data_IF_141256353127
#
_entry.id   IF_141256353127
#
_cell.length_a   1.000
_cell.length_b   1.000
_cell.length_c   1.000
_cell.angle_alpha   90.00
_cell.angle_beta   90.00
_cell.angle_gamma   90.00
#
_symmetry.space_group_name_H-M   'P 1'
#
loop_
_entity.id
_entity.type
_entity.pdbx_description
1 polymer ?
#
# COMPACT_ATOMS: atom_id res chain seq x y z
N UNK A 1 -2.92 -40.22 -14.07
CA UNK A 1 -3.20 -39.96 -12.72
C UNK A 1 -4.37 -39.08 -12.37
N UNK A 2 -5.01 -39.29 -11.69
CA UNK A 2 -6.37 -38.13 -11.47
C UNK A 2 -5.76 -37.15 -11.06
N UNK A 3 -6.70 -35.61 -10.58
CA UNK A 3 -5.94 -35.01 -9.51
C UNK A 3 -5.95 -34.48 -8.79
N UNK A 4 -6.65 -35.60 -7.64
CA UNK A 4 -7.02 -35.76 -6.95
C UNK A 4 -6.39 -37.47 -6.50
N UNK A 5 -6.28 -37.31 -5.25
CA UNK A 5 -4.99 -38.53 -4.50
C UNK A 5 -6.16 -39.50 -4.22
N UNK A 6 -5.92 -40.75 -4.19
CA UNK A 6 -6.93 -41.76 -3.88
C UNK A 6 -8.24 -41.98 -4.59
N UNK A 7 -8.96 -41.12 -5.47
CA UNK A 7 -9.87 -41.41 -5.99
C UNK A 7 -10.04 -42.76 -7.02
N UNK A 8 -11.44 -43.26 -6.88
CA UNK A 8 -12.16 -43.93 -7.42
C UNK A 8 -11.94 -44.18 -8.48
N UNK A 9 -12.42 -42.98 -9.31
CA UNK A 9 -12.18 -42.55 -10.81
C UNK A 9 -11.32 -41.29 -10.66
N UNK A 10 -10.31 -42.23 -11.86
CA UNK A 10 -9.16 -40.95 -12.34
C UNK A 10 -9.34 -39.65 -12.84
N UNK A 11 -11.13 -39.65 -13.46
CA UNK A 11 -11.92 -38.83 -14.38
C UNK A 11 -12.88 -38.17 -13.41
N UNK A 12 -13.06 -38.10 -12.18
CA UNK A 12 -14.05 -37.76 -11.61
C UNK A 12 -14.19 -36.35 -11.59
N UNK A 13 -15.16 -35.57 -11.82
CA UNK A 13 -14.99 -33.88 -12.40
C UNK A 13 -14.52 -33.02 -11.14
N UNK A 14 -14.00 -32.33 -11.67
CA UNK A 14 -13.18 -31.67 -10.13
C UNK A 14 -13.09 -29.98 -10.49
N UNK A 15 -13.19 -29.16 -9.56
CA UNK A 15 -12.84 -27.84 -9.51
C UNK A 15 -11.21 -27.38 -9.28
N UNK A 16 -11.09 -28.16 -8.63
CA UNK A 16 -9.08 -27.87 -7.95
C UNK A 16 -8.19 -27.48 -9.05
N UNK A 17 -8.47 -27.81 -9.87
CA UNK A 17 -7.16 -26.65 -10.79
C UNK A 17 -8.15 -25.48 -11.54
N UNK A 18 -9.01 -25.09 -11.27
CA UNK A 18 -9.32 -23.85 -11.17
C UNK A 18 -9.19 -22.90 -9.70
N UNK A 19 -9.25 -23.92 -8.68
CA UNK A 19 -9.43 -23.04 -7.46
C UNK A 19 -7.85 -22.99 -7.19
N UNK A 20 -6.93 -23.57 -8.07
CA UNK A 20 -5.07 -23.22 -7.75
C UNK A 20 -5.18 -22.26 -8.76
N UNK A 21 -5.89 -22.06 -10.38
CA UNK A 21 -5.50 -21.17 -11.00
C UNK A 21 -5.74 -19.83 -10.42
N UNK A 22 -7.07 -19.85 -9.68
CA UNK A 22 -7.15 -18.64 -8.96
C UNK A 22 -6.71 -18.16 -7.75
N UNK A 23 -5.96 -18.93 -6.96
CA UNK A 23 -5.13 -18.84 -5.71
C UNK A 23 -4.19 -18.04 -6.28
N UNK A 24 -3.53 -18.80 -7.17
CA UNK A 24 -2.27 -18.77 -7.64
C UNK A 24 -2.17 -17.03 -8.29
N UNK A 25 -3.07 -16.63 -9.34
CA UNK A 25 -3.25 -16.02 -10.08
C UNK A 25 -3.74 -14.38 -9.26
N UNK A 26 -3.91 -14.60 -8.26
CA UNK A 26 -4.66 -13.51 -7.09
C UNK A 26 -3.36 -13.32 -5.88
N UNK A 27 -2.85 -14.40 -5.81
CA UNK A 27 -2.09 -13.99 -4.86
C UNK A 27 -0.40 -13.62 -5.47
N UNK A 28 -0.23 -13.89 -6.78
CA UNK A 28 1.05 -13.32 -7.42
C UNK A 28 0.00 -11.73 -7.74
N UNK A 29 -1.07 -10.98 -7.97
CA UNK A 29 -1.52 -9.99 -8.10
C UNK A 29 -1.21 -8.69 -7.05
N UNK A 30 -1.49 -9.95 -6.21
CA UNK A 30 -1.55 -9.27 -4.62
C UNK A 30 0.27 -8.57 -4.65
N UNK A 31 1.17 -9.82 -4.56
CA UNK A 31 2.28 -9.72 -4.20
C UNK A 31 2.75 -8.32 -5.39
N UNK A 32 2.38 -8.24 -6.69
CA UNK A 32 2.75 -7.18 -7.33
C UNK A 32 2.28 -5.50 -6.94
N UNK A 33 1.47 -5.79 -6.27
CA UNK A 33 0.66 -4.21 -5.17
C UNK A 33 1.39 -4.42 -3.91
N UNK A 34 2.05 -5.18 -3.44
CA UNK A 34 2.76 -5.36 -2.17
C UNK A 34 4.09 -4.79 -2.57
N UNK A 35 5.23 -5.39 -3.94
CA UNK A 35 6.07 -4.61 -4.12
C UNK A 35 6.40 -3.12 -4.93
N UNK A 36 4.63 -2.94 -6.00
CA UNK A 36 4.56 -1.58 -5.67
C UNK A 36 5.02 -0.40 -4.69
N UNK A 37 4.26 -0.60 -3.76
CA UNK A 37 4.05 -0.40 -2.41
C UNK A 37 5.39 -0.14 -1.60
N UNK A 38 5.96 -1.55 -2.14
CA UNK A 38 7.32 -1.00 -1.47
C UNK A 38 8.45 0.13 -2.09
N UNK A 39 8.54 -0.25 -3.16
CA UNK A 39 9.16 0.43 -4.27
C UNK A 39 8.77 2.31 -4.20
N UNK A 40 7.21 2.83 -3.83
CA UNK A 40 6.88 4.14 -3.73
C UNK A 40 7.33 4.60 -1.95
N UNK A 41 7.17 3.54 -0.91
CA UNK A 41 8.00 4.05 -0.02
C UNK A 41 9.19 4.11 0.50
N UNK A 42 10.03 3.20 -0.33
CA UNK A 42 11.55 2.93 0.16
C UNK A 42 11.92 4.39 -0.88
N UNK A 43 11.58 4.11 -2.23
CA UNK A 43 12.75 4.98 -3.27
C UNK A 43 11.75 6.32 -3.65
N UNK A 44 10.59 6.46 -3.44
CA UNK A 44 9.99 7.49 -3.93
C UNK A 44 9.79 8.39 -2.87
N UNK A 45 8.77 8.08 -1.74
CA UNK A 45 8.93 8.83 -0.22
C UNK A 45 9.63 8.96 0.59
N UNK A 46 10.83 7.69 0.30
CA UNK A 46 11.70 6.95 1.94
C UNK A 46 11.40 7.41 3.12
N UNK A 47 9.93 7.20 3.17
CA UNK A 47 9.20 6.85 4.47
C UNK A 47 8.48 5.88 4.73
N UNK A 48 9.16 4.54 5.33
CA UNK A 48 9.43 3.10 5.33
C UNK A 48 8.36 3.56 7.02
N UNK A 49 7.18 2.53 7.34
CA UNK A 49 6.74 2.52 8.28
C UNK A 49 6.16 1.31 8.97
N UNK A 50 5.26 1.40 9.57
CA UNK A 50 4.54 -0.11 10.36
C UNK A 50 3.89 -0.59 9.92
N UNK A 51 3.08 0.41 9.05
CA UNK A 51 1.89 0.06 7.84
C UNK A 51 2.01 -1.33 7.03
N UNK A 52 3.67 -0.42 6.44
CA UNK A 52 4.49 -1.78 5.41
C UNK A 52 5.19 -2.61 5.99
N UNK A 53 5.16 -3.37 7.19
CA UNK A 53 5.60 -4.41 8.14
C UNK A 53 4.22 -5.12 8.00
N UNK A 54 3.21 -4.79 8.42
CA UNK A 54 2.17 -5.24 8.85
C UNK A 54 1.77 -6.06 7.20
N UNK A 55 1.90 -5.04 6.13
CA UNK A 55 1.12 -6.00 5.14
C UNK A 55 1.65 -6.67 4.26
N UNK A 56 3.32 -6.71 4.57
CA UNK A 56 4.19 -7.93 4.08
C UNK A 56 4.35 -9.26 4.79
N UNK A 57 3.94 -9.15 6.19
CA UNK A 57 3.57 -10.52 7.09
C UNK A 57 2.31 -10.43 6.79
N UNK A 58 1.18 -9.88 6.49
CA UNK A 58 -0.20 -10.16 5.75
C UNK A 58 0.47 -11.20 4.34
N UNK A 59 0.74 -10.58 3.26
CA UNK A 59 1.10 -11.17 2.21
C UNK A 59 1.48 -12.77 2.11
N UNK A 60 2.53 -12.92 3.42
CA UNK A 60 3.05 -14.29 3.64
C UNK A 60 1.56 -14.88 4.46
N UNK A 61 0.99 -14.48 5.07
CA UNK A 61 -0.13 -15.13 5.79
C UNK A 61 -0.80 -15.51 4.79
N UNK A 62 -1.48 -14.76 3.54
CA UNK A 62 -1.86 -15.21 2.52
C UNK A 62 -1.45 -15.82 1.31
N UNK A 63 -0.27 -16.12 1.26
CA UNK A 63 0.68 -16.94 0.09
C UNK A 63 0.60 -18.22 1.23
N UNK A 64 0.75 -17.88 2.16
CA UNK A 64 0.79 -19.46 2.93
C UNK A 64 -0.81 -19.99 3.04
N UNK A 65 -2.00 -19.50 3.40
CA UNK A 65 -3.40 -19.80 3.06
C UNK A 65 -3.44 -20.32 1.44
N UNK A 66 -2.61 -19.88 0.08
CA UNK A 66 -3.05 -20.03 -0.76
C UNK A 66 -1.91 -21.65 -0.83
N UNK A 67 -0.88 -22.09 -0.85
CA UNK A 67 -0.25 -22.84 -0.62
C UNK A 67 -1.39 -24.06 0.08
N UNK A 68 -1.55 -24.20 1.75
CA UNK A 68 -2.24 -25.01 1.91
C UNK A 68 -3.83 -25.01 1.23
N UNK A 69 -4.71 -24.20 0.77
CA UNK A 69 -5.59 -24.42 -0.20
C UNK A 69 -5.02 -25.28 -0.94
N UNK A 70 -4.27 -24.69 -1.70
CA UNK A 70 -3.89 -25.80 -3.26
C UNK A 70 -3.77 -27.03 -3.08
N UNK A 71 -2.68 -27.38 -1.97
CA UNK A 71 -2.48 -28.61 -1.10
C UNK A 71 -3.76 -29.66 -0.96
N UNK A 72 -4.36 -28.78 -0.13
CA UNK A 72 -6.33 -29.40 -0.13
C UNK A 72 -6.55 -29.87 -1.27
N UNK A 73 -6.59 -29.51 -2.50
CA UNK A 73 -6.98 -29.63 -3.76
C UNK A 73 -6.76 -31.06 -4.03
N UNK A 74 -5.81 -31.40 -3.82
CA UNK A 74 -5.18 -33.10 -3.82
C UNK A 74 -5.55 -34.02 -2.85
N UNK A 75 -5.95 -33.75 -1.55
CA UNK A 75 -7.00 -34.22 -0.80
C UNK A 75 -8.43 -34.15 -0.99
N UNK A 76 -9.22 -33.61 -1.72
CA UNK A 76 -10.24 -33.75 -2.23
C UNK A 76 -11.05 -32.46 -2.63
N UNK A 77 -10.74 -31.50 -1.69
CA UNK A 77 -10.82 -30.13 -2.49
C UNK A 77 -11.50 -29.52 -3.12
N UNK A 78 -12.91 -29.62 -4.11
CA UNK A 78 -13.34 -29.17 -5.10
C UNK A 78 -13.81 -30.41 -5.57
N UNK A 79 -13.91 -31.37 -5.69
CA UNK A 79 -14.86 -32.90 -5.60
C UNK A 79 -16.04 -32.48 -5.60
N UNK A 80 -16.60 -32.71 -7.23
CA UNK A 80 -18.37 -32.26 -7.07
C UNK A 80 -19.31 -33.27 -6.64
N UNK A 81 -18.95 -34.50 -6.43
CA UNK A 81 -19.95 -35.93 -5.60
C UNK A 81 -18.79 -36.36 -4.33
N UNK A 82 -19.85 -36.37 -3.25
CA UNK A 82 -19.39 -37.22 -1.91
C UNK A 82 -18.70 -38.39 -2.22
N UNK A 83 -19.21 -38.99 -2.93
CA UNK A 83 -19.01 -40.73 -3.57
C UNK A 83 -17.62 -40.42 -3.88
N UNK A 84 -16.89 -39.74 -4.52
CA UNK A 84 -16.06 -40.02 -5.25
C UNK A 84 -14.91 -39.45 -4.46
N UNK A 85 -15.16 -38.99 -2.91
CA UNK A 85 -13.91 -38.82 -1.95
C UNK A 85 -13.46 -39.80 -1.35
N UNK A 86 -12.66 -40.31 -1.22
CA UNK A 86 -11.89 -41.25 -0.18
C UNK A 86 -11.86 -41.11 1.44
N UNK A 87 -12.10 -42.35 1.41
CA UNK A 87 -11.97 -42.21 3.25
C UNK A 87 -10.54 -41.92 3.75
N UNK A 88 -9.78 -42.31 3.05
CA UNK A 88 -8.28 -42.35 3.47
C UNK A 88 -7.85 -40.79 3.62
N UNK A 89 -8.47 -39.99 2.54
CA UNK A 89 -8.27 -38.68 2.72
C UNK A 89 -8.88 -37.59 3.30
N UNK A 90 -9.93 -38.22 4.10
CA UNK A 90 -10.46 -37.37 5.10
C UNK A 90 -9.89 -36.67 6.26
N UNK A 91 -8.86 -37.63 6.87
CA UNK A 91 -7.83 -37.40 7.92
C UNK A 91 -7.05 -35.67 6.98
N UNK A 92 -6.30 -36.13 6.12
CA UNK A 92 -5.58 -35.22 5.60
C UNK A 92 -5.79 -34.13 4.86
N UNK A 93 -7.07 -33.44 4.97
CA UNK A 93 -7.94 -32.92 4.20
C UNK A 93 -8.25 -32.01 5.67
N UNK A 94 -8.83 -32.58 6.47
CA UNK A 94 -8.72 -31.64 7.99
C UNK A 94 -7.63 -31.44 8.32
N UNK A 95 -6.71 -31.81 8.05
CA UNK A 95 -5.37 -31.31 8.98
C UNK A 95 -5.22 -30.13 8.14
N UNK A 96 -5.42 -30.56 7.05
CA UNK A 96 -4.82 -28.75 5.92
C UNK A 96 -5.64 -28.25 6.54
N UNK A 97 -7.19 -28.16 6.34
CA UNK A 97 -8.06 -27.17 7.01
C UNK A 97 -7.91 -26.93 7.85
N UNK A 98 -7.71 -27.27 9.12
CA UNK A 98 -6.74 -26.92 10.27
C UNK A 98 -5.88 -25.51 10.49
N UNK A 99 -4.48 -26.76 9.54
CA UNK A 99 -3.43 -25.70 9.31
C UNK A 99 -3.59 -24.26 8.30
N UNK A 100 -4.97 -24.38 7.52
CA UNK A 100 -5.26 -23.14 6.95
C UNK A 100 -5.88 -22.30 7.55
N UNK A 101 -7.10 -22.28 8.95
CA UNK A 101 -7.59 -21.59 9.50
C UNK A 101 -6.59 -20.11 10.21
N UNK A 102 -5.62 -20.73 10.44
CA UNK A 102 -4.72 -19.35 11.10
C UNK A 102 -4.50 -18.32 10.27
N UNK A 103 -3.50 -18.84 9.02
CA UNK A 103 -3.23 -18.36 7.57
C UNK A 103 -4.15 -17.16 7.79
N UNK A 104 -5.43 -17.51 7.34
CA UNK A 104 -6.40 -17.21 7.09
C UNK A 104 -6.86 -16.19 8.09
N UNK A 105 -6.85 -16.26 9.10
CA UNK A 105 -7.72 -15.41 10.01
C UNK A 105 -6.72 -14.14 10.40
N UNK A 106 -5.21 -14.68 10.23
CA UNK A 106 -4.15 -13.63 10.39
C UNK A 106 -4.16 -12.81 9.18
N UNK A 107 -4.13 -13.32 8.03
CA UNK A 107 -4.37 -12.27 7.07
C UNK A 107 -5.59 -11.52 7.03
N UNK A 108 -6.49 -11.70 7.20
CA UNK A 108 -7.96 -10.51 7.70
C UNK A 108 -7.67 -9.55 8.39
N UNK A 109 -7.06 -10.15 9.35
CA UNK A 109 -6.52 -8.76 10.82
C UNK A 109 -5.59 -8.15 10.04
N UNK A 110 -4.19 -8.68 9.35
CA UNK A 110 -3.22 -8.29 8.66
C UNK A 110 -3.32 -7.05 7.51
N UNK A 111 -4.52 -7.24 6.81
CA UNK A 111 -4.43 -5.76 5.97
C UNK A 111 -5.87 -5.29 6.60
N UNK A 112 -6.22 -5.60 7.24
CA UNK A 112 -6.88 -4.21 8.48
C UNK A 112 -6.28 -2.90 9.03
N UNK A 113 -5.08 -4.04 9.42
CA UNK A 113 -4.04 -3.38 10.58
C UNK A 113 -3.73 -2.09 9.64
N UNK A 114 -2.90 -2.68 8.53
CA UNK A 114 -2.19 -2.17 7.56
C UNK A 114 -3.25 -0.83 6.84
N UNK A 115 -4.40 -1.44 6.65
CA UNK A 115 -5.22 -0.06 5.97
C UNK A 115 -5.48 1.18 6.99
N UNK A 116 -5.44 1.10 8.32
CA UNK A 116 -6.02 1.69 9.69
C UNK A 116 -4.27 2.13 10.27
N UNK A 117 -3.45 1.73 9.77
CA UNK A 117 -2.01 2.26 10.03
C UNK A 117 -2.04 3.33 9.09
N UNK A 118 -2.24 2.92 7.73
CA UNK A 118 -2.11 4.23 6.85
C UNK A 118 -2.91 4.88 7.10
N UNK A 119 -4.36 4.50 7.44
CA UNK A 119 -5.22 5.93 7.77
C UNK A 119 -5.06 6.65 8.69
N UNK A 120 -4.17 6.22 10.21
CA UNK A 120 -3.42 6.77 11.27
C UNK A 120 -2.19 7.34 10.81
N UNK A 121 -1.49 7.92 9.60
CA UNK A 121 -0.48 8.52 9.07
C UNK A 121 -1.89 9.75 8.76
N UNK A 122 -2.52 9.92 7.74
CA UNK A 122 -2.78 10.77 7.57
C UNK A 122 -3.65 11.98 8.32
N UNK A 123 -4.37 10.89 9.44
CA UNK A 123 -5.14 11.47 10.15
C UNK A 123 -4.17 12.47 11.38
N UNK A 124 -4.87 13.78 11.42
CA UNK A 124 -3.76 14.75 12.42
C UNK A 124 -4.06 14.36 14.00
N UNK A 125 -3.04 14.65 14.80
CA UNK A 125 -3.13 14.85 16.26
C UNK A 125 -4.44 14.97 16.59
N UNK A 126 -5.43 14.95 17.42
CA UNK A 126 -6.98 14.83 17.75
C UNK A 126 -7.93 13.72 17.78
N UNK A 127 -9.11 14.20 18.50
CA UNK A 127 -10.14 13.01 18.53
C UNK A 127 -9.82 11.65 17.84
N UNK A 128 -10.33 12.10 16.57
CA UNK A 128 -9.99 10.94 15.61
C UNK A 128 -9.09 9.96 14.91
N UNK A 129 -7.98 10.55 15.66
CA UNK A 129 -7.05 9.51 15.78
C UNK A 129 -6.82 9.06 16.92
N UNK A 130 -7.63 8.74 18.47
CA UNK A 130 -7.70 8.14 19.68
C UNK A 130 -8.87 7.42 18.87
N UNK A 131 -10.08 7.82 18.27
CA UNK A 131 -11.06 6.96 17.49
C UNK A 131 -10.57 5.75 16.99
N UNK A 132 -9.36 6.21 15.67
CA UNK A 132 -8.70 4.68 14.67
C UNK A 132 -7.92 4.41 15.51
N UNK A 133 -7.33 4.38 16.63
CA UNK A 133 -6.75 3.47 17.63
C UNK A 133 -7.46 2.84 18.62
N UNK A 134 -8.63 3.17 18.75
CA UNK A 134 -9.93 2.34 19.48
C UNK A 134 -10.29 1.40 18.39
N UNK A 135 -10.59 1.76 17.01
CA UNK A 135 -11.16 0.78 16.32
C UNK A 135 -9.94 -0.55 15.54
N UNK A 136 -8.31 0.32 15.77
CA UNK A 136 -7.43 -0.41 15.74
C UNK A 136 -7.55 -2.04 16.91
N UNK A 137 -7.57 -1.50 17.81
CA UNK A 137 -7.21 -2.17 19.34
C UNK A 137 -8.78 -3.38 19.15
N UNK A 138 -10.04 -2.42 19.19
CA UNK A 138 -11.03 -3.69 19.18
C UNK A 138 -11.07 -4.81 17.92
N UNK A 139 -10.32 -4.54 16.91
CA UNK A 139 -10.22 -4.71 15.53
C UNK A 139 -9.09 -6.54 16.06
N UNK A 140 -8.46 -5.91 16.81
CA UNK A 140 -6.96 -6.98 17.25
C UNK A 140 -7.63 -7.54 18.16
N UNK A 141 -8.60 -7.19 19.12
CA UNK A 141 -8.94 -8.04 20.39
C UNK A 141 -10.19 -8.93 19.62
N UNK A 142 -10.89 -8.31 18.36
CA UNK A 142 -11.72 -9.77 17.93
C UNK A 142 -10.99 -10.41 17.30
N UNK A 143 -10.40 -10.47 16.14
CA UNK A 143 -9.65 -11.79 15.73
C UNK A 143 -8.50 -12.34 16.69
N UNK A 144 -7.85 -11.95 17.48
CA UNK A 144 -7.27 -12.56 18.07
C UNK A 144 -7.70 -13.81 19.18
N UNK A 145 -9.21 -13.37 19.53
CA UNK A 145 -10.12 -14.13 20.37
C UNK A 145 -10.94 -15.11 19.39
N UNK A 146 -11.01 -14.71 17.97
CA UNK A 146 -11.46 -16.14 16.98
C UNK A 146 -10.48 -16.78 16.87
N UNK A 147 -9.03 -16.14 16.56
CA UNK A 147 -7.86 -17.16 16.64
C UNK A 147 -7.99 -18.08 17.17
N UNK A 148 -7.78 -17.19 18.66
CA UNK A 148 -7.91 -18.62 19.66
C UNK A 148 -8.77 -19.69 20.09
N UNK A 149 -10.19 -19.53 19.72
CA UNK A 149 -11.45 -20.25 19.82
C UNK A 149 -10.85 -21.43 18.36
N UNK A 150 -10.87 -20.70 17.57
CA UNK A 150 -10.47 -21.86 16.31
C UNK A 150 -9.26 -22.50 16.30
N UNK A 151 -7.95 -22.64 16.80
CA UNK A 151 -7.60 -23.91 17.21
C UNK A 151 -7.91 -24.40 18.24
N UNK A 152 -8.66 -23.68 19.11
CA UNK A 152 -9.03 -24.55 20.14
C UNK A 152 -10.85 -25.40 20.41
N UNK A 153 -11.00 -25.33 18.63
CA UNK A 153 -12.47 -25.52 18.86
C UNK A 153 -13.32 -26.97 18.97
N UNK A 154 -12.36 -27.67 19.40
CA UNK A 154 -12.71 -29.09 20.01
C UNK A 154 -12.10 -29.32 21.01
N UNK A 155 -11.96 -30.32 21.87
CA UNK A 155 -11.60 -31.39 22.73
C UNK A 155 -11.84 -32.67 23.05
N UNK A 156 -10.18 -33.28 22.62
CA UNK A 156 -9.28 -32.49 22.30
C UNK A 156 -9.31 -31.93 20.77
N UNK A 157 -8.33 -31.18 20.69
CA UNK A 157 -8.13 -30.46 19.42
C UNK A 157 -8.31 -31.23 17.90
N UNK A 158 -6.85 -32.33 18.29
CA UNK A 158 -7.03 -33.20 17.32
C UNK A 158 -8.33 -33.65 16.63
N UNK A 159 -9.16 -33.83 17.66
CA UNK A 159 -10.45 -34.04 17.23
C UNK A 159 -11.14 -32.92 15.94
N UNK A 160 -10.55 -32.28 15.95
CA UNK A 160 -11.16 -30.82 14.41
C UNK A 160 -10.64 -31.66 13.33
N UNK A 161 -9.60 -32.69 13.12
CA UNK A 161 -9.00 -33.41 11.99
C UNK A 161 -9.39 -35.09 11.68
N UNK A 162 -9.04 -35.25 13.30
CA UNK A 162 -9.53 -36.84 13.52
C UNK A 162 -10.66 -37.51 14.22
N UNK A 163 -11.56 -37.75 13.30
CA UNK A 163 -12.67 -37.95 13.64
C UNK A 163 -13.13 -39.58 14.27
N UNK A 164 -11.71 -39.98 14.27
CA UNK A 164 -11.73 -41.51 14.59
C UNK A 164 -11.76 -41.61 16.22
N UNK A 165 -11.34 -40.23 17.11
CA UNK A 165 -11.38 -40.13 18.05
C UNK A 165 -12.88 -40.25 19.09
N UNK A 166 -12.89 -40.91 19.70
CA UNK A 166 -14.16 -41.54 20.30
C UNK A 166 -15.30 -41.04 21.36
N UNK A 167 -14.02 -39.62 22.12
CA UNK A 167 -14.78 -38.68 23.21
C UNK A 167 -14.08 -37.67 22.83
N UNK A 168 -14.41 -37.10 21.95
CA UNK A 168 -14.40 -35.33 21.28
C UNK A 168 -15.14 -34.90 21.19
N UNK A 169 -15.20 -33.71 21.73
CA UNK A 169 -16.64 -32.57 21.45
C UNK A 169 -16.19 -31.21 20.77
N UNK A 170 -16.78 -30.90 20.20
CA UNK A 170 -16.49 -29.41 19.17
C UNK A 170 -17.60 -28.38 19.93
N UNK A 171 -17.04 -27.14 19.43
CA UNK A 171 -17.84 -26.16 19.39
C UNK A 171 -18.95 -26.18 18.42
N UNK A 172 -20.39 -25.64 18.26
CA UNK A 172 -20.65 -25.89 16.85
C UNK A 172 -20.21 -25.48 16.03
N UNK A 173 -20.06 -25.50 14.91
CA UNK A 173 -18.79 -24.91 13.88
C UNK A 173 -19.99 -23.89 13.00
N UNK A 174 -20.91 -24.18 12.68
CA UNK A 174 -21.52 -22.56 11.73
C UNK A 174 -22.58 -21.69 12.57
N UNK A 175 -22.94 -21.99 13.80
CA UNK A 175 -22.88 -20.68 14.59
C UNK A 175 -21.34 -19.89 15.00
N UNK A 176 -20.80 -20.44 15.02
CA UNK A 176 -19.48 -20.06 15.23
C UNK A 176 -18.71 -19.26 14.12
N UNK A 177 -18.80 -19.95 13.23
CA UNK A 177 -18.50 -19.42 11.64
C UNK A 177 -19.27 -18.28 11.27
N UNK A 178 -20.32 -18.62 11.44
CA UNK A 178 -21.68 -17.08 11.08
C UNK A 178 -21.26 -16.06 11.89
N UNK A 179 -20.95 -16.38 13.32
CA UNK A 179 -20.77 -15.08 14.39
C UNK A 179 -19.66 -14.78 13.72
N UNK A 180 -18.67 -15.27 13.41
CA UNK A 180 -17.15 -14.53 12.72
C UNK A 180 -17.39 -13.58 11.92
N UNK A 181 -18.11 -14.59 10.79
CA UNK A 181 -18.10 -13.38 9.53
C UNK A 181 -19.09 -12.53 9.46
N UNK A 182 -20.39 -12.66 10.05
CA UNK A 182 -21.32 -11.42 10.56
C UNK A 182 -20.56 -10.12 11.87
N UNK A 183 -19.78 -10.33 12.31
CA UNK A 183 -18.35 -9.53 13.00
C UNK A 183 -17.64 -9.10 12.19
N UNK A 184 -16.97 -9.70 11.25
CA UNK A 184 -15.81 -9.23 10.23
C UNK A 184 -16.40 -8.20 9.37
N UNK A 185 -17.40 -8.54 9.11
CA UNK A 185 -18.55 -7.52 7.64
C UNK A 185 -18.60 -6.54 8.97
N UNK A 186 -18.84 -5.92 10.11
CA UNK A 186 -19.00 -4.97 10.61
C UNK A 186 -17.45 -4.18 10.93
N UNK A 187 -16.81 -4.84 11.63
CA UNK A 187 -15.38 -4.38 11.23
C UNK A 187 -15.53 -3.75 10.14
N UNK A 188 -15.84 -4.14 9.05
CA UNK A 188 -15.01 -3.72 7.49
C UNK A 188 -15.63 -2.50 7.27
N UNK A 189 -16.89 -2.44 7.39
CA UNK A 189 -17.75 -1.35 7.52
C UNK A 189 -17.19 0.07 8.06
N UNK A 190 -16.61 -0.31 9.69
CA UNK A 190 -16.35 0.40 10.66
C UNK A 190 -15.01 1.18 10.09
N UNK A 191 -13.98 0.25 9.29
CA UNK A 191 -12.64 -0.09 8.60
C UNK A 191 -12.82 1.03 7.80
N UNK A 192 -13.54 0.93 6.55
CA UNK A 192 -14.08 1.98 5.57
C UNK A 192 -14.59 3.21 6.17
N UNK A 193 -15.50 3.42 7.23
CA UNK A 193 -15.90 4.46 7.55
C UNK A 193 -14.91 4.99 8.10
N UNK A 194 -14.39 4.60 8.70
CA UNK A 194 -12.98 5.62 10.14
C UNK A 194 -12.75 6.89 8.89
N UNK A 195 -12.39 7.20 8.00
CA UNK A 195 -11.81 8.14 7.19
C UNK A 195 -12.98 9.14 6.37
N UNK A 196 -13.80 8.77 6.35
CA UNK A 196 -15.21 9.74 5.90
C UNK A 196 -15.41 10.64 6.72
N UNK A 197 -15.61 10.53 8.01
CA UNK A 197 -15.96 12.25 8.93
C UNK A 197 -14.69 13.34 8.90
N UNK A 198 -13.40 12.50 8.77
CA UNK A 198 -12.09 13.86 8.30
C UNK A 198 -12.37 14.28 7.13
N UNK A 199 -12.54 13.51 6.11
CA UNK A 199 -12.27 14.09 5.18
C UNK A 199 -13.38 14.70 4.68
N UNK A 200 -14.25 15.04 5.15
CA UNK A 200 -15.19 15.86 4.95
C UNK A 200 -15.64 16.93 5.16
N UNK A 201 -14.87 16.98 6.55
CA UNK A 201 -14.52 18.43 7.02
C UNK A 201 -13.46 18.85 6.78
N UNK A 202 -12.30 17.97 6.15
CA UNK A 202 -11.24 18.83 5.38
C UNK A 202 -11.33 19.44 3.95
N UNK A 203 -10.75 20.78 3.65
CA UNK A 203 -11.32 21.11 2.11
C UNK A 203 -10.27 20.74 1.52
N UNK A 204 -10.27 19.21 1.28
CA UNK A 204 -9.42 18.65 0.32
C UNK A 204 -9.65 18.96 -1.64
N UNK A 205 -9.02 19.23 -1.86
CA UNK A 205 -8.90 18.72 -3.41
C UNK A 205 -10.08 17.81 -4.23
N UNK A 206 -10.65 18.19 -4.92
CA UNK A 206 -11.78 17.07 -5.72
C UNK A 206 -11.11 15.31 -5.98
N UNK A 207 -9.41 15.47 -6.27
CA UNK A 207 -8.61 14.18 -6.44
C UNK A 207 -8.78 13.62 -5.24
N UNK A 208 -8.49 13.76 -3.90
CA UNK A 208 -8.45 12.82 -2.98
C UNK A 208 -9.67 12.32 -2.60
N UNK A 209 -10.74 13.10 -2.99
CA UNK A 209 -12.23 12.65 -2.89
C UNK A 209 -12.11 11.67 -3.86
N UNK A 210 -11.92 11.65 -4.87
CA UNK A 210 -11.57 10.45 -6.05
C UNK A 210 -11.08 9.42 -5.31
N UNK A 211 -10.25 9.01 -4.75
CA UNK A 211 -9.21 8.23 -3.84
C UNK A 211 -10.48 7.43 -2.90
N UNK A 212 -11.05 7.96 -1.76
CA UNK A 212 -12.00 7.82 -1.08
C UNK A 212 -13.09 7.30 -1.60
N UNK A 213 -13.92 7.74 -2.50
CA UNK A 213 -14.79 7.08 -3.40
C UNK A 213 -14.28 5.35 -4.21
N UNK A 214 -13.16 5.57 -4.40
CA UNK A 214 -12.11 4.57 -4.90
C UNK A 214 -12.03 3.08 -3.81
N UNK A 215 -11.71 3.67 -2.63
CA UNK A 215 -11.36 2.93 -1.66
C UNK A 215 -13.08 2.45 -0.58
N UNK A 216 -14.22 3.35 -1.07
CA UNK A 216 -15.33 3.67 -0.84
C UNK A 216 -16.22 1.99 -1.32
N UNK A 217 -15.47 1.92 -2.48
CA UNK A 217 -16.55 0.95 -3.85
C UNK A 217 -15.36 -0.08 -3.78
N UNK A 218 -14.46 -0.12 -3.57
CA UNK A 218 -13.70 -1.90 -2.88
C UNK A 218 -14.16 -2.29 -1.72
N UNK A 219 -14.64 -1.17 -0.69
CA UNK A 219 -15.21 -2.29 0.47
C UNK A 219 -16.33 -2.55 0.48
N UNK A 220 -17.61 -2.12 -0.23
CA UNK A 220 -18.40 -2.21 -0.87
C UNK A 220 -18.41 -3.47 -0.97
N UNK A 221 -17.54 -3.75 -2.01
CA UNK A 221 -17.54 -5.03 -3.02
C UNK A 221 -16.81 -5.99 -2.23
N UNK A 222 -16.19 -5.50 -1.62
CA UNK A 222 -15.79 -7.17 0.07
C UNK A 222 -16.68 -6.98 0.68
N UNK A 223 -17.53 -6.39 1.11
CA UNK A 223 -18.82 -6.58 2.17
C UNK A 223 -19.58 -7.68 1.12
N UNK A 224 -20.08 -7.38 -0.02
CA UNK A 224 -20.91 -8.09 -1.04
C UNK A 224 -20.74 -9.46 -1.13
N UNK A 225 -18.69 -9.72 -1.50
CA UNK A 225 -18.85 -11.13 -0.70
C UNK A 225 -18.63 -11.66 0.20
N UNK A 226 -18.52 -10.69 1.35
CA UNK A 226 -18.89 -11.11 3.05
C UNK A 226 -20.64 -11.64 2.94
N UNK A 227 -21.21 -11.34 2.31
CA UNK A 227 -22.42 -11.21 2.32
C UNK A 227 -22.59 -13.25 1.72
N UNK A 228 -22.12 -13.19 0.55
CA UNK A 228 -21.42 -14.84 -0.27
C UNK A 228 -21.70 -15.59 0.94
N UNK A 229 -20.53 -15.19 1.78
CA UNK A 229 -19.81 -15.80 2.67
C UNK A 229 -20.60 -16.75 3.62
N UNK A 230 -21.62 -15.97 3.95
CA UNK A 230 -22.65 -15.87 5.17
C UNK A 230 -23.42 -16.78 4.44
N UNK A 231 -23.83 -16.50 3.31
CA UNK A 231 -24.91 -17.78 2.67
C UNK A 231 -24.20 -18.99 2.55
N UNK A 232 -23.23 -19.22 1.68
CA UNK A 232 -22.28 -20.50 1.81
C UNK A 232 -22.50 -21.08 2.97
N UNK A 233 -22.02 -20.61 3.72
CA UNK A 233 -21.79 -21.26 5.66
C UNK A 233 -23.30 -21.61 5.52
N UNK A 234 -24.12 -20.86 5.60
CA UNK A 234 -25.31 -21.09 6.33
C UNK A 234 -26.06 -22.58 5.10
N UNK A 235 -25.27 -22.17 4.24
CA UNK A 235 -25.92 -23.71 3.06
C UNK A 235 -24.98 -25.28 3.34
N UNK A 236 -24.26 -24.97 3.94
CA UNK A 236 -23.20 -26.08 4.14
C UNK A 236 -23.56 -27.12 4.75
N UNK A 237 -24.47 -28.31 3.59
CA UNK A 237 -25.05 -29.62 4.22
C UNK A 237 -23.68 -30.45 3.50
N UNK A 238 -22.59 -30.30 3.41
CA UNK A 238 -21.82 -31.49 2.78
C UNK A 238 -19.89 -30.80 2.71
N UNK A 239 -19.29 -31.73 2.68
CA UNK A 239 -18.35 -31.56 2.85
C UNK A 239 -17.14 -30.54 1.54
N UNK A 240 -18.27 -31.10 0.35
CA UNK A 240 -17.85 -30.25 -1.33
C UNK A 240 -18.59 -28.96 -0.98
N UNK A 241 -19.54 -28.50 -0.43
CA UNK A 241 -19.59 -27.54 -0.34
C UNK A 241 -18.60 -26.39 0.34
N UNK A 242 -17.50 -26.79 1.09
CA UNK A 242 -16.75 -26.03 1.47
C UNK A 242 -15.74 -25.14 0.60
N UNK A 243 -15.51 -26.10 -1.08
CA UNK A 243 -15.02 -25.79 -1.53
C UNK A 243 -15.19 -24.23 -2.38
N UNK A 244 -16.66 -24.06 -2.66
CA UNK A 244 -16.53 -22.40 -3.10
C UNK A 244 -16.75 -21.13 -1.81
N UNK A 245 -16.55 -21.62 -0.47
CA UNK A 245 -16.10 -21.04 0.50
C UNK A 245 -14.68 -20.60 0.74
N UNK A 246 -13.53 -21.68 0.69
CA UNK A 246 -12.58 -21.93 0.57
C UNK A 246 -11.91 -20.44 -0.65
N UNK A 247 -12.44 -20.77 -1.54
CA UNK A 247 -12.35 -20.06 -2.76
C UNK A 247 -12.83 -18.39 -2.51
N UNK A 248 -13.71 -18.08 -1.76
CA UNK A 248 -14.21 -16.85 -1.50
C UNK A 248 -12.97 -16.05 -0.48
N UNK A 249 -12.78 -17.20 0.52
CA UNK A 249 -11.81 -16.54 1.56
C UNK A 249 -10.28 -16.35 0.81
N UNK A 250 -9.97 -16.96 -0.20
CA UNK A 250 -8.51 -16.72 -0.72
C UNK A 250 -8.59 -15.46 -1.51
N UNK A 251 -10.24 -15.59 -2.52
CA UNK A 251 -10.42 -13.90 -3.23
C UNK A 251 -10.37 -12.63 -2.12
N UNK A 252 -11.02 -12.85 -0.81
CA UNK A 252 -11.13 -11.54 0.40
C UNK A 252 -10.00 -11.50 0.75
N UNK A 253 -9.49 -12.45 1.21
CA UNK A 253 -7.54 -12.03 1.74
C UNK A 253 -6.64 -10.99 0.65
N UNK A 254 -6.80 -11.70 -0.76
CA UNK A 254 -5.97 -11.02 -1.47
C UNK A 254 -6.31 -9.75 -2.23
N UNK A 255 -7.80 -9.61 -2.17
CA UNK A 255 -8.50 -8.21 -2.43
C UNK A 255 -7.73 -7.01 -1.61
N UNK A 256 -8.16 -7.72 -0.02
CA UNK A 256 -8.00 -6.92 1.04
C UNK A 256 -7.25 -6.30 0.97
N UNK A 257 -5.88 -7.44 0.69
CA UNK A 257 -4.17 -6.89 0.35
C UNK A 257 -4.36 -5.46 -0.47
N UNK A 258 -4.83 -5.71 -1.73
CA UNK A 258 -4.55 -4.97 -2.76
C UNK A 258 -5.54 -3.86 -2.74
N UNK A 259 -6.47 -3.82 -1.59
CA UNK A 259 -7.29 -2.01 -1.03
C UNK A 259 -6.55 -1.87 -0.10
N UNK A 260 -5.68 -2.15 0.92
CA UNK A 260 -5.02 -1.61 1.49
C UNK A 260 -3.82 -1.33 1.01
N UNK A 261 -3.59 -1.29 -0.05
CA UNK A 261 -2.22 -0.91 -0.68
C UNK A 261 -2.42 0.38 -1.33
N UNK A 262 -3.95 0.63 -1.98
CA UNK A 262 -4.57 1.49 -3.25
C UNK A 262 -4.11 3.42 -1.94
N UNK A 263 -4.03 3.34 -0.67
CA UNK A 263 -3.86 4.72 0.01
C UNK A 263 -2.28 5.11 -0.60
N UNK A 264 -1.52 4.26 -0.74
CA UNK A 264 0.01 4.57 -0.15
C UNK A 264 0.32 4.50 -2.31
N UNK A 265 -0.46 4.17 -2.66
CA UNK A 265 -0.03 3.81 -3.89
C UNK A 265 -0.54 5.09 -5.09
N UNK A 266 -1.19 6.30 -4.23
CA UNK A 266 -1.65 7.44 -4.97
C UNK A 266 -1.02 8.21 -5.58
N UNK A 267 0.46 8.53 -4.66
CA UNK A 267 1.37 9.57 -5.25
C UNK A 267 1.91 8.69 -6.28
N UNK A 268 2.02 7.65 -6.76
CA UNK A 268 2.80 6.87 -8.09
C UNK A 268 1.69 7.36 -9.04
N UNK A 269 0.85 7.02 -9.02
CA UNK A 269 -0.54 7.28 -10.03
C UNK A 269 -0.20 8.73 -10.35
N UNK A 270 -0.63 9.46 -9.60
CA UNK A 270 -0.12 11.65 -9.91
C UNK A 270 1.07 11.35 -11.05
N UNK A 271 2.21 10.80 -10.29
CA UNK A 271 3.57 11.01 -11.51
C UNK A 271 4.00 10.18 -12.46
N UNK A 272 2.89 8.98 -12.51
CA UNK A 272 2.65 8.44 -13.92
C UNK A 272 1.72 9.42 -15.38
N UNK A 273 1.10 10.03 -14.17
CA UNK A 273 -0.44 10.93 -15.39
C UNK A 273 0.63 11.87 -15.38
N UNK A 274 1.18 12.26 -14.78
CA UNK A 274 1.88 14.00 -14.49
C UNK A 274 2.94 13.46 -16.49
N UNK A 275 3.59 12.67 -16.20
CA UNK A 275 4.70 12.42 -17.05
C UNK A 275 3.90 11.78 -18.27
N UNK A 276 2.77 11.01 -17.96
CA UNK A 276 1.90 10.91 -19.68
C UNK A 276 1.46 12.03 -20.32
N UNK A 277 1.18 12.60 -19.40
CA UNK A 277 0.33 14.00 -20.04
C UNK A 277 1.51 15.23 -20.48
N UNK A 278 2.33 15.06 -19.57
CA UNK A 278 3.77 16.10 -20.01
C UNK A 278 4.35 15.99 -21.48
N UNK A 279 4.18 14.24 -21.95
CA UNK A 279 5.06 13.78 -23.00
C UNK A 279 3.79 13.92 -24.58
N UNK A 280 2.55 14.40 -24.53
CA UNK A 280 2.18 14.78 -25.75
C UNK A 280 1.27 16.27 -25.72
N UNK A 281 2.07 16.98 -25.10
CA UNK A 281 1.49 18.69 -24.93
C UNK A 281 2.71 19.25 -25.83
N UNK A 282 2.25 19.14 -27.08
CA UNK A 282 3.34 20.18 -28.03
C UNK A 282 3.30 21.88 -27.76
N UNK A 283 4.53 22.13 -27.32
CA UNK A 283 4.09 23.83 -27.04
C UNK A 283 3.29 24.78 -27.43
N UNK A 284 1.72 25.24 -26.46
CA UNK A 284 1.54 26.09 -27.06
C UNK A 284 2.13 27.07 -26.05
N UNK A 285 3.14 27.93 -26.69
CA UNK A 285 3.42 29.21 -26.09
C UNK A 285 2.42 29.88 -26.14
N UNK A 286 1.94 30.49 -25.36
CA UNK A 286 1.33 31.62 -24.74
C UNK A 286 1.76 32.97 -25.60
N UNK A 287 1.60 33.26 -26.55
CA UNK A 287 2.00 34.58 -26.84
C UNK A 287 1.21 35.33 -26.00
N UNK A 288 2.57 35.87 -25.26
CA UNK A 288 1.51 37.28 -24.57
C UNK A 288 1.55 38.38 -25.34
N UNK A 289 0.13 38.96 -26.03
CA UNK A 289 0.16 40.06 -27.06
C UNK A 289 0.42 41.35 -26.37
N UNK A 290 1.50 41.67 -25.93
CA UNK A 290 1.52 43.02 -25.63
C UNK A 290 1.15 44.14 -26.39
N UNK A 291 0.45 44.85 -26.77
CA UNK A 291 -0.21 45.93 -27.27
C UNK A 291 1.03 46.76 -27.13
N UNK A 292 1.66 47.46 -27.78
CA UNK A 292 2.37 48.31 -28.16
C UNK A 292 1.37 49.95 -27.93
N UNK A 293 1.99 50.39 -27.10
CA UNK A 293 1.50 51.88 -26.76
C UNK A 293 2.60 52.52 -26.76
N UNK A 294 3.29 53.66 -27.61
CA UNK A 294 4.63 54.31 -27.46
C UNK A 294 4.46 55.46 -25.70
N UNK A 295 6.33 54.77 -26.08
CA UNK A 295 6.74 55.82 -24.68
C UNK A 295 8.42 55.10 -25.16
N UNK A 296 8.77 56.30 -25.01
CA UNK A 296 10.29 56.56 -25.66
C UNK A 296 11.20 56.53 -24.64
N UNK A 297 12.36 56.16 -24.52
CA UNK A 297 13.66 56.07 -23.72
C UNK A 297 13.62 55.45 -22.51
N UNK A 298 14.33 54.67 -22.29
CA UNK A 298 16.12 54.45 -21.28
C UNK A 298 16.65 53.31 -21.42
N UNK A 299 17.50 53.21 -21.95
CA UNK A 299 18.56 51.74 -22.01
C UNK A 299 18.71 51.37 -20.37
N UNK A 300 18.64 49.74 -19.85
CA UNK A 300 19.44 49.30 -19.31
C UNK A 300 19.94 47.74 -19.50
N UNK A 301 20.99 47.38 -19.98
CA UNK A 301 21.63 46.42 -20.18
C UNK A 301 21.72 45.20 -19.69
N UNK A 302 21.22 44.36 -19.37
CA UNK A 302 21.91 42.67 -19.26
C UNK A 302 20.63 42.14 -20.01
N UNK A 303 21.12 41.20 -20.65
CA UNK A 303 20.61 40.05 -21.28
C UNK A 303 21.84 39.64 -20.79
N UNK A 304 21.44 38.14 -19.94
CA UNK A 304 21.81 36.69 -19.65
C UNK A 304 21.28 36.07 -21.19
N UNK A 305 22.40 35.66 -21.41
CA UNK A 305 22.31 34.50 -22.57
C UNK A 305 22.49 33.07 -21.65
N UNK A 306 21.08 32.65 -21.84
CA UNK A 306 21.09 31.24 -21.71
C UNK A 306 21.42 30.06 -22.90
N UNK A 307 22.41 29.42 -22.19
CA UNK A 307 22.42 28.07 -22.87
C UNK A 307 21.06 27.55 -23.99
N UNK A 308 21.71 27.32 -24.78
CA UNK A 308 21.56 25.96 -25.80
C UNK A 308 22.23 25.14 -26.24
N UNK A 309 22.41 24.11 -25.71
CA UNK A 309 22.74 22.35 -25.84
C UNK A 309 22.26 22.42 -27.26
N UNK A 310 23.31 21.68 -27.99
CA UNK A 310 23.28 21.22 -29.23
C UNK A 310 24.27 20.48 -29.43
N UNK A 311 23.91 18.97 -29.02
CA UNK A 311 25.23 17.79 -29.74
C UNK A 311 25.43 17.64 -30.52
N UNK A 312 26.36 17.85 -31.61
CA UNK A 312 26.99 16.67 -32.28
C UNK A 312 28.39 17.36 -33.02
N UNK A 313 29.43 16.18 -32.22
CA UNK A 313 30.37 16.09 -33.52
C UNK A 313 31.84 17.43 -33.75
N UNK A 314 32.35 16.93 -33.12
CA UNK A 314 33.96 16.54 -33.75
C UNK A 314 35.36 17.31 -33.40
N UNK A 315 36.46 16.28 -33.03
CA UNK A 315 37.89 16.64 -33.27
C UNK A 315 37.98 17.95 -32.16
N UNK A 316 39.51 17.51 -31.91
CA UNK A 316 40.99 17.96 -31.67
C UNK A 316 40.68 19.22 -30.46
N UNK A 317 41.20 18.91 -28.99
CA UNK A 317 42.68 19.18 -28.74
C UNK A 317 42.81 20.26 -29.36
N UNK A 318 43.65 21.39 -28.08
CA UNK A 318 44.60 21.81 -27.51
C UNK A 318 44.73 23.44 -27.34
N UNK A 319 45.56 23.00 -26.33
CA UNK A 319 46.38 23.99 -25.43
C UNK A 319 47.18 25.37 -25.72
N UNK A 320 47.46 26.48 -25.04
CA UNK A 320 48.45 27.06 -25.57
C UNK A 320 48.75 28.41 -26.06
N UNK A 321 49.01 29.95 -24.71
CA UNK A 321 49.95 30.78 -24.36
C UNK A 321 49.76 31.57 -25.85
N UNK A 322 50.08 32.72 -25.61
CA UNK A 322 50.87 34.39 -25.65
C UNK A 322 49.84 35.50 -25.28
N UNK A 323 50.49 36.68 -24.23
CA UNK A 323 52.26 36.81 -24.62
C UNK A 323 52.17 38.41 -25.23
N UNK A 324 52.43 39.38 -24.26
CA UNK A 324 52.88 40.63 -24.66
C UNK A 324 52.23 41.21 -25.56
N UNK A 325 52.41 42.57 -25.92
CA UNK A 325 52.82 43.81 -24.74
C UNK A 325 52.71 45.30 -25.41
N UNK A 326 52.71 45.97 -24.39
CA UNK A 326 52.74 47.88 -24.47
C UNK A 326 51.82 48.40 -25.04
N UNK A 327 51.88 49.42 -25.14
CA UNK A 327 51.87 50.85 -25.15
C UNK A 327 51.55 51.78 -24.42
N UNK A 328 52.54 53.30 -24.03
CA UNK A 328 52.70 53.55 -22.90
C UNK A 328 52.10 55.64 -22.75
N UNK A 329 51.68 56.16 -22.28
CA UNK A 329 51.76 57.61 -22.45
C UNK A 329 51.55 58.36 -21.13
N UNK A 330 52.77 58.17 -20.14
CA UNK A 330 52.59 59.52 -19.07
C UNK A 330 52.16 60.08 -18.52
N UNK A 331 52.99 61.02 -17.44
CA UNK A 331 52.43 61.91 -16.72
C UNK A 331 51.84 62.20 -15.44
N UNK A 332 52.38 62.00 -14.58
CA UNK A 332 52.28 62.18 -13.02
C UNK A 332 53.27 61.92 -12.27
N UNK A 333 54.17 63.10 -11.74
CA UNK A 333 55.12 63.18 -10.55
C UNK A 333 54.42 64.04 -9.60
N UNK A 334 54.44 62.63 -8.69
CA UNK A 334 54.73 63.73 -6.78
C UNK A 334 55.53 62.53 -6.01
N UNK A 335 56.90 62.77 -5.34
CA UNK A 335 57.31 61.48 -4.71
C UNK A 335 56.89 61.58 -2.95
N UNK A 336 56.61 61.14 -2.59
CA UNK A 336 56.88 61.08 -0.79
C UNK A 336 56.93 59.75 -0.10
N UNK A 337 57.92 58.81 0.09
CA UNK A 337 58.25 57.81 1.04
C UNK A 337 57.59 57.53 2.98
N UNK A 338 57.11 56.73 3.01
CA UNK A 338 57.54 56.04 4.02
C UNK A 338 57.98 56.64 5.37
N UNK A 339 57.13 56.24 6.33
CA UNK A 339 57.56 55.85 7.97
C UNK A 339 56.54 55.23 8.72
N UNK A 340 56.62 54.09 9.43
CA UNK A 340 55.86 53.31 10.38
C UNK A 340 54.57 53.12 11.12
N UNK A 341 54.46 51.87 11.38
CA UNK A 341 53.51 51.62 12.24
C UNK A 341 53.26 49.94 12.79
N UNK A 342 53.79 49.52 14.05
CA UNK A 342 53.57 48.18 14.10
C UNK A 342 51.99 47.92 14.90
N UNK A 343 51.78 46.25 14.87
CA UNK A 343 50.58 45.38 15.89
C UNK A 343 49.53 45.34 15.61
N UNK A 344 48.87 44.24 15.79
CA UNK A 344 47.88 43.59 15.70
C UNK A 344 46.23 43.55 15.06
N UNK A 345 46.08 42.42 14.13
CA UNK A 345 44.80 42.24 13.89
C UNK A 345 44.30 41.18 15.14
N UNK A 346 43.27 41.38 15.92
CA UNK A 346 42.04 40.82 16.52
C UNK A 346 40.82 40.19 15.53
N UNK A 347 41.36 39.05 15.49
CA UNK A 347 39.94 38.56 14.90
C UNK A 347 38.73 37.86 15.55
N UNK A 348 37.84 38.98 15.94
CA UNK A 348 36.68 38.65 16.79
C UNK A 348 35.42 37.71 15.38
N UNK A 349 35.23 37.12 16.36
CA UNK A 349 33.97 36.20 15.45
C UNK A 349 32.77 36.42 16.07
N UNK A 350 31.98 37.15 15.58
CA UNK A 350 30.76 37.31 16.43
C UNK A 350 29.88 36.14 15.55
N UNK A 351 28.67 35.69 16.28
CA UNK A 351 27.66 34.74 16.02
C UNK A 351 26.62 35.48 15.10
N UNK A 352 25.93 34.84 13.96
CA UNK A 352 24.47 34.95 13.52
C UNK A 352 24.10 33.81 14.29
N UNK A 353 22.97 34.81 14.94
CA UNK A 353 21.87 33.77 15.72
C UNK A 353 20.36 33.52 14.67
N UNK A 354 19.94 33.08 14.79
CA UNK A 354 18.47 32.13 14.44
C UNK A 354 17.43 33.42 14.52
N UNK A 355 16.81 34.06 12.85
CA UNK A 355 15.83 35.00 13.53
C UNK A 355 14.42 34.46 13.22
N UNK A 356 13.93 34.53 13.93
CA UNK A 356 12.21 33.97 14.11
C UNK A 356 11.70 35.51 13.90
N UNK A 357 10.60 35.56 12.73
CA UNK A 357 9.61 36.14 12.07
C UNK A 357 8.34 36.11 12.86
N UNK A 358 7.66 37.24 13.31
CA UNK A 358 6.09 36.56 13.65
C UNK A 358 5.25 37.43 13.39
N UNK A 359 4.24 37.53 12.58
CA UNK A 359 3.57 38.60 12.13
C UNK A 359 2.30 38.83 13.52
N UNK A 360 2.29 39.82 13.34
CA UNK A 360 0.97 40.48 14.60
C UNK A 360 -0.22 41.12 13.65
N UNK A 361 -1.21 40.69 13.59
CA UNK A 361 -2.55 41.00 12.92
C UNK A 361 -3.14 41.72 13.66
N UNK A 362 -3.19 43.22 13.59
CA UNK A 362 -4.68 44.17 14.60
C UNK A 362 -5.12 44.65 13.65
N UNK A 363 -6.49 43.78 14.56
CA UNK A 363 -7.86 44.69 14.08
C UNK A 363 -7.97 46.00 14.97
N UNK A 364 -8.95 47.15 14.25
CA UNK A 364 -9.23 47.84 14.74
C UNK A 364 -10.60 47.57 15.02
N UNK A 365 -11.29 48.16 16.26
CA UNK A 365 -12.63 47.89 16.54
C UNK A 365 -13.86 49.09 15.84
#
# INVERSE_FOLDING_TARGET
>A
MGWTFNTKDPNAPTIGPLITGVCIALTSISLVTVCLRMYVRSAMIKAFGVDDYIILITWVCAAGFAVVTIVQTKWGLGLRNIDDLPEDNIYNFGLIQYMGAPFYISSILGFKLALLFSYLRFIPKGIYRYLTIGVIVSCCLFHLSFLIVQINLCQPVAFQWDQTIKSGTCLSSVPFYTSMASLTIVFDVIVMLTPFPILVKSRIQNRKKLVLLGLFGLGLFITVIQIIRIQTVKQLANYLDSAPLILWSAVENNLGIIVANVPTLAPLVKYYNEKSTGGSGGGRSKRITTGYANGQDVGSRYAVRTWKSSNNRSKAMMELELGTVHDATDGGSFEGHVVKGNNSTEMILEHEGITKRVDVVITRN
#
